data_IF_841737575420
#
_entry.id   IF_841737575420
#
_cell.length_a   1.000
_cell.length_b   1.000
_cell.length_c   1.000
_cell.angle_alpha   90.00
_cell.angle_beta   90.00
_cell.angle_gamma   90.00
#
_symmetry.space_group_name_H-M   'P 1'
#
loop_
_entity.id
_entity.type
_entity.pdbx_description
1 polymer ?
#
# COMPACT_ATOMS: atom_id res chain seq x y z
N UNK A 1 -8.75 -34.75 25.29
CA UNK A 1 -7.73 -34.86 24.85
C UNK A 1 -7.73 -35.35 26.32
N UNK A 2 -6.90 -36.38 26.29
CA UNK A 2 -6.37 -37.03 27.95
C UNK A 2 -4.81 -36.27 28.45
N UNK A 3 -4.79 -35.96 29.83
CA UNK A 3 -3.53 -35.79 30.27
C UNK A 3 -2.74 -36.73 30.12
N UNK A 4 -2.43 -37.66 29.32
CA UNK A 4 -1.64 -39.01 28.73
C UNK A 4 -1.11 -38.43 27.76
N UNK A 5 -1.69 -37.74 26.88
CA UNK A 5 -1.10 -37.51 25.46
C UNK A 5 -0.28 -36.21 25.45
N UNK A 6 -0.49 -35.27 26.47
CA UNK A 6 0.01 -34.09 26.40
C UNK A 6 1.99 -34.59 27.29
N UNK A 7 1.35 -35.38 27.69
CA UNK A 7 2.45 -35.87 28.58
C UNK A 7 3.84 -36.69 27.84
N UNK A 8 3.17 -37.52 26.93
CA UNK A 8 3.86 -38.20 25.70
C UNK A 8 4.63 -36.81 24.30
N UNK A 9 3.99 -35.70 24.39
CA UNK A 9 4.21 -34.66 23.70
C UNK A 9 5.14 -33.60 24.20
N UNK A 10 5.63 -33.62 25.49
CA UNK A 10 6.44 -33.24 26.52
C UNK A 10 7.73 -33.62 26.38
N UNK A 11 7.86 -35.27 26.66
CA UNK A 11 8.62 -35.72 26.45
C UNK A 11 9.38 -36.61 24.95
N UNK A 12 8.36 -36.38 24.29
CA UNK A 12 9.17 -36.26 22.69
C UNK A 12 9.84 -35.14 22.62
N UNK A 13 9.66 -33.74 23.07
CA UNK A 13 10.35 -32.20 22.57
C UNK A 13 11.33 -32.06 23.57
N UNK A 14 11.83 -32.77 24.75
CA UNK A 14 12.62 -32.93 25.75
C UNK A 14 13.17 -33.60 25.76
N UNK A 15 13.57 -34.93 24.62
CA UNK A 15 14.29 -36.05 23.91
C UNK A 15 14.93 -35.55 22.65
N UNK A 16 14.06 -34.36 22.01
CA UNK A 16 14.81 -33.88 20.68
C UNK A 16 16.19 -32.53 21.07
N UNK A 17 16.08 -32.06 22.43
CA UNK A 17 16.66 -30.98 22.43
C UNK A 17 18.06 -31.55 22.90
N UNK A 18 18.40 -32.69 23.27
CA UNK A 18 19.79 -33.37 24.16
C UNK A 18 20.14 -33.92 23.32
N UNK A 19 20.42 -33.21 21.93
CA UNK A 19 21.28 -33.73 21.14
C UNK A 19 21.89 -33.04 19.69
N UNK A 20 22.10 -31.31 20.20
CA UNK A 20 22.55 -30.33 19.55
C UNK A 20 23.64 -29.95 20.04
N UNK A 21 25.00 -30.14 19.31
CA UNK A 21 26.42 -30.04 19.71
C UNK A 21 26.62 -28.20 19.83
N UNK A 22 26.97 -27.76 20.83
CA UNK A 22 27.17 -26.81 21.69
C UNK A 22 28.28 -25.69 21.17
N UNK A 23 28.13 -26.00 19.56
CA UNK A 23 29.41 -24.82 19.11
C UNK A 23 28.44 -24.50 17.88
N UNK A 24 28.22 -23.26 17.48
CA UNK A 24 27.56 -22.39 16.44
C UNK A 24 25.87 -21.97 16.50
N UNK A 25 25.70 -21.37 17.38
CA UNK A 25 24.11 -20.40 17.88
C UNK A 25 24.84 -19.36 17.49
N UNK A 26 24.36 -18.62 16.52
CA UNK A 26 24.43 -17.30 16.54
C UNK A 26 24.08 -16.46 15.33
N UNK A 27 23.59 -16.85 13.81
CA UNK A 27 22.87 -15.79 13.11
C UNK A 27 21.47 -16.56 12.06
N UNK A 28 21.29 -17.07 12.41
CA UNK A 28 19.52 -17.51 11.72
C UNK A 28 18.79 -18.80 12.22
N UNK A 29 17.64 -18.38 12.52
CA UNK A 29 17.20 -19.72 13.47
C UNK A 29 16.04 -19.35 12.15
N UNK A 30 15.81 -20.64 11.74
CA UNK A 30 14.78 -20.72 10.41
C UNK A 30 13.46 -21.30 11.17
N UNK A 31 12.32 -20.73 11.51
CA UNK A 31 11.33 -21.32 11.61
C UNK A 31 10.41 -21.37 10.22
N UNK A 32 10.21 -22.35 10.17
CA UNK A 32 9.09 -23.17 9.15
C UNK A 32 7.72 -23.02 9.77
N UNK A 33 6.86 -22.06 9.75
CA UNK A 33 5.57 -22.39 9.93
C UNK A 33 4.70 -22.94 8.59
N UNK A 34 3.75 -23.64 8.85
CA UNK A 34 2.55 -24.47 8.22
C UNK A 34 3.37 -26.19 7.65
N UNK A 35 2.89 -26.52 7.60
CA UNK A 35 2.40 -28.12 7.44
C UNK A 35 1.17 -27.78 6.63
N UNK A 36 1.26 -28.26 4.82
CA UNK A 36 0.17 -28.29 4.22
C UNK A 36 -0.39 -27.74 3.49
N UNK A 37 0.70 -27.09 2.10
CA UNK A 37 0.58 -26.03 1.20
C UNK A 37 2.08 -25.56 1.15
N UNK A 38 2.44 -24.92 0.06
CA UNK A 38 3.48 -23.86 -0.30
C UNK A 38 4.68 -23.75 1.20
N UNK A 39 5.56 -24.25 1.09
CA UNK A 39 6.34 -23.90 2.60
C UNK A 39 6.68 -22.34 2.04
N UNK A 40 6.10 -21.05 2.83
CA UNK A 40 7.01 -19.93 2.86
C UNK A 40 8.20 -20.26 4.02
N UNK A 41 9.19 -19.75 3.55
CA UNK A 41 10.97 -19.90 4.31
C UNK A 41 10.64 -18.16 4.80
N UNK A 42 11.36 -18.46 6.55
CA UNK A 42 11.58 -16.88 6.73
C UNK A 42 12.58 -17.24 7.82
N UNK A 43 13.24 -16.18 7.00
CA UNK A 43 14.47 -15.73 8.58
C UNK A 43 14.02 -14.69 9.30
N UNK A 44 14.67 -14.72 10.37
CA UNK A 44 14.57 -13.41 11.12
C UNK A 44 15.97 -13.35 12.05
N UNK A 45 16.11 -11.69 11.44
CA UNK A 45 17.48 -11.12 12.03
C UNK A 45 17.08 -9.80 12.82
N UNK A 46 17.91 -9.29 14.31
CA UNK A 46 17.76 -8.77 14.97
C UNK A 46 18.93 -7.47 14.20
N UNK A 47 18.79 -6.26 13.46
CA UNK A 47 19.72 -5.85 12.21
C UNK A 47 19.38 -4.43 13.02
N UNK A 48 20.74 -3.92 13.43
CA UNK A 48 21.19 -2.76 13.96
C UNK A 48 20.92 -1.92 12.91
N UNK A 49 20.67 0.03 14.06
CA UNK A 49 19.82 0.73 12.81
C UNK A 49 21.10 1.01 11.65
N UNK A 50 22.20 1.72 11.97
CA UNK A 50 23.03 1.59 11.15
C UNK A 50 23.25 0.69 9.85
N UNK A 51 23.40 -0.24 10.26
CA UNK A 51 23.85 -1.61 8.95
C UNK A 51 22.40 -1.40 8.44
N UNK A 52 21.00 -0.81 8.56
CA UNK A 52 20.30 -1.07 8.08
C UNK A 52 19.64 0.04 7.02
N UNK A 53 20.25 1.51 7.65
CA UNK A 53 20.36 2.15 6.75
C UNK A 53 21.24 2.05 5.33
N UNK A 54 22.45 1.71 5.71
CA UNK A 54 23.36 1.34 5.14
C UNK A 54 22.93 0.23 3.84
N UNK A 55 21.97 -0.81 3.99
CA UNK A 55 21.22 -1.11 3.32
C UNK A 55 20.12 -0.52 2.27
N UNK A 56 19.75 0.22 2.81
CA UNK A 56 18.31 0.76 2.11
C UNK A 56 19.81 2.28 1.19
N UNK A 57 20.48 2.93 2.03
CA UNK A 57 21.02 3.80 0.43
C UNK A 57 21.48 2.76 -0.23
N UNK A 58 22.38 1.69 -0.67
CA UNK A 58 22.69 0.41 -1.26
C UNK A 58 21.71 0.10 -2.24
N UNK A 59 20.38 0.36 -2.22
CA UNK A 59 19.44 -0.34 -2.08
C UNK A 59 18.80 -2.02 -2.54
N UNK A 60 19.83 -2.09 -1.50
CA UNK A 60 19.66 -3.74 -0.65
C UNK A 60 17.67 -3.87 0.24
N UNK A 61 17.47 -2.81 0.41
CA UNK A 61 16.21 -2.76 0.79
C UNK A 61 15.76 -1.35 0.35
N UNK A 62 14.24 -2.01 -0.41
CA UNK A 62 13.27 -1.10 -1.19
C UNK A 62 11.93 -0.62 -0.42
N UNK A 63 11.73 0.31 0.04
CA UNK A 63 10.65 0.37 0.63
C UNK A 63 9.22 0.50 0.13
N UNK A 64 9.45 0.72 -1.60
CA UNK A 64 8.34 0.21 -2.21
C UNK A 64 7.93 -1.17 -3.22
N UNK A 65 6.96 -1.80 -3.12
CA UNK A 65 6.41 -2.98 -3.67
C UNK A 65 5.15 -2.95 -4.01
N UNK A 66 4.43 -3.76 -5.27
CA UNK A 66 3.20 -4.03 -5.60
C UNK A 66 2.11 -3.98 -4.40
N UNK A 67 3.31 -5.63 -3.68
CA UNK A 67 2.24 -6.16 -2.52
C UNK A 67 1.76 -5.47 -1.29
N UNK A 68 2.39 -3.73 -1.44
CA UNK A 68 2.59 -3.42 -0.01
C UNK A 68 1.36 -2.11 -0.03
N UNK A 69 1.32 -2.44 1.29
CA UNK A 69 -0.22 -1.56 1.34
C UNK A 69 0.35 0.04 1.69
N UNK A 70 -0.68 1.11 0.97
CA UNK A 70 0.37 2.30 1.22
C UNK A 70 -0.28 3.07 2.66
N UNK A 71 0.52 3.35 3.45
CA UNK A 71 0.72 3.71 4.52
C UNK A 71 0.44 4.89 4.73
N UNK A 72 -0.15 5.91 5.59
CA UNK A 72 0.13 7.45 5.93
C UNK A 72 1.63 7.51 6.91
N UNK A 73 1.54 8.66 5.84
CA UNK A 73 3.08 9.12 6.27
C UNK A 73 2.74 9.55 7.78
N UNK A 74 3.71 8.78 8.70
CA UNK A 74 3.62 9.57 9.87
C UNK A 74 3.82 11.31 10.43
N UNK A 75 3.44 11.38 11.59
CA UNK A 75 2.97 13.13 12.29
C UNK A 75 4.69 13.10 12.63
N UNK A 76 5.19 14.40 12.84
CA UNK A 76 6.10 14.46 13.27
C UNK A 76 6.42 14.12 15.06
N UNK A 77 4.87 13.91 15.53
CA UNK A 77 5.03 13.11 16.94
C UNK A 77 5.36 11.51 17.04
N UNK A 78 4.78 11.19 15.76
CA UNK A 78 4.85 9.55 15.53
C UNK A 78 6.33 8.97 15.23
N UNK A 79 6.35 10.27 14.11
CA UNK A 79 8.69 10.04 14.11
C UNK A 79 9.45 9.80 15.19
N UNK A 80 9.17 10.93 16.01
CA UNK A 80 9.54 11.31 17.24
C UNK A 80 9.78 10.11 18.37
N UNK A 81 8.50 9.29 18.57
CA UNK A 81 8.36 8.40 19.53
C UNK A 81 9.16 7.39 18.72
N UNK A 82 9.16 6.66 17.92
CA UNK A 82 9.65 5.76 17.29
C UNK A 82 11.47 6.08 17.53
N UNK A 83 11.92 7.32 17.16
CA UNK A 83 13.29 7.71 17.94
C UNK A 83 13.63 7.37 19.12
N UNK A 84 12.43 8.08 20.05
CA UNK A 84 13.06 7.67 21.63
C UNK A 84 12.72 6.30 21.63
N UNK A 85 11.62 5.63 21.74
CA UNK A 85 11.83 4.15 21.73
C UNK A 85 12.83 3.38 21.44
N UNK A 86 13.57 3.79 20.19
CA UNK A 86 14.66 3.07 20.23
C UNK A 86 15.69 3.30 20.88
N UNK A 87 16.25 5.10 21.89
CA UNK A 87 16.91 5.36 22.13
C UNK A 87 17.03 4.61 23.92
N UNK A 88 15.63 4.28 24.11
CA UNK A 88 15.05 3.73 25.75
C UNK A 88 15.29 2.32 25.59
N UNK A 89 15.76 1.86 24.41
CA UNK A 89 15.18 0.32 23.97
C UNK A 89 14.06 -0.54 24.66
N UNK A 90 12.82 0.49 23.96
CA UNK A 90 11.94 -0.03 23.85
C UNK A 90 11.50 -1.01 22.74
N UNK A 91 10.94 -2.15 22.89
CA UNK A 91 10.24 -3.17 22.02
C UNK A 91 9.23 -2.24 20.66
N UNK A 92 9.86 -2.12 19.84
CA UNK A 92 9.96 -1.65 17.94
C UNK A 92 8.94 -2.97 17.28
N UNK A 93 7.80 -2.96 16.75
CA UNK A 93 7.07 -4.07 16.06
C UNK A 93 8.01 -4.62 14.87
N UNK A 94 8.14 -5.59 14.25
CA UNK A 94 9.18 -5.84 13.55
C UNK A 94 8.97 -5.63 12.00
N UNK A 95 9.80 -5.28 10.84
CA UNK A 95 9.54 -5.16 9.70
C UNK A 95 9.87 -6.54 9.29
N UNK A 96 8.59 -6.38 8.48
CA UNK A 96 8.81 -7.74 7.39
C UNK A 96 9.14 -7.14 5.68
N UNK A 97 10.09 -7.99 4.88
CA UNK A 97 10.29 -8.30 3.71
C UNK A 97 10.38 -9.39 3.25
N UNK A 98 9.89 -9.69 1.71
CA UNK A 98 10.30 -10.28 1.18
C UNK A 98 11.52 -10.73 0.17
N UNK A 99 12.21 -11.25 -0.27
CA UNK A 99 13.62 -11.32 -0.93
C UNK A 99 12.99 -11.67 -2.79
N UNK A 100 13.44 -10.64 -3.51
CA UNK A 100 13.06 -10.95 -4.90
C UNK A 100 14.66 -10.84 -5.76
N UNK A 101 15.36 -11.52 -5.95
CA UNK A 101 16.78 -11.62 -6.85
C UNK A 101 17.84 -10.49 -5.94
N UNK A 102 17.76 -11.00 -4.76
CA UNK A 102 18.74 -10.26 -3.71
C UNK A 102 18.90 -8.95 -3.25
N UNK A 103 17.25 -8.70 -3.59
CA UNK A 103 16.52 -7.04 -2.95
C UNK A 103 15.68 -7.28 -2.12
N UNK A 104 15.82 -6.77 -1.14
CA UNK A 104 14.82 -7.07 0.45
C UNK A 104 13.59 -6.02 -0.11
N UNK A 105 12.14 -6.34 -0.28
CA UNK A 105 11.19 -5.35 -0.61
C UNK A 105 10.43 -5.42 0.60
N UNK A 106 10.18 -4.25 1.31
CA UNK A 106 9.72 -3.99 2.37
C UNK A 106 8.02 -4.42 2.28
N UNK A 107 7.53 -5.05 2.48
CA UNK A 107 5.72 -5.18 2.94
C UNK A 107 5.09 -4.53 3.99
N UNK A 108 5.78 -5.20 5.33
CA UNK A 108 5.48 -4.34 6.59
C UNK A 108 6.44 -3.39 7.70
N UNK A 109 5.98 -2.07 8.15
CA UNK A 109 7.28 -1.07 8.52
C UNK A 109 7.78 -0.35 7.57
N UNK A 110 7.39 -0.16 6.77
CA UNK A 110 7.53 1.07 5.78
C UNK A 110 7.97 2.54 6.45
N UNK A 111 6.37 2.80 7.52
CA UNK A 111 7.17 4.29 8.09
C UNK A 111 8.19 4.32 9.38
N UNK A 112 8.36 2.74 9.98
CA UNK A 112 9.31 2.36 10.63
C UNK A 112 10.83 3.23 9.91
N UNK A 113 10.95 2.45 8.69
CA UNK A 113 12.22 3.01 8.06
C UNK A 113 12.04 3.80 7.42
N UNK A 114 11.37 3.91 6.34
CA UNK A 114 11.12 5.44 6.32
C UNK A 114 11.33 6.86 7.24
N UNK A 115 11.14 6.96 8.14
CA UNK A 115 11.29 7.60 9.40
C UNK A 115 12.75 7.44 9.64
N UNK A 116 13.69 6.37 10.06
CA UNK A 116 14.98 6.69 10.34
C UNK A 116 15.45 6.76 9.11
N UNK A 117 15.57 6.43 8.03
CA UNK A 117 16.36 7.01 7.00
C UNK A 117 16.36 8.31 6.78
N UNK A 118 14.92 9.07 6.81
CA UNK A 118 14.62 10.53 7.05
C UNK A 118 15.38 11.80 8.19
N UNK A 119 15.56 10.26 9.48
CA UNK A 119 15.99 10.99 10.25
C UNK A 119 17.31 10.87 10.18
N UNK A 120 18.17 10.63 9.57
CA UNK A 120 19.42 9.96 9.25
C UNK A 120 20.01 11.28 8.15
N UNK A 121 18.71 11.49 7.23
CA UNK A 121 19.15 12.77 6.52
C UNK A 121 18.59 13.87 6.90
N UNK A 122 18.66 14.30 8.23
CA UNK A 122 18.22 15.49 8.69
C UNK A 122 16.78 15.90 8.16
N UNK A 123 15.90 15.03 7.30
CA UNK A 123 14.71 15.89 6.62
C UNK A 123 13.57 15.96 7.80
N UNK A 124 13.84 15.71 9.68
CA UNK A 124 12.85 16.48 10.40
C UNK A 124 13.61 16.30 11.85
N UNK A 125 13.29 17.31 12.98
CA UNK A 125 13.99 17.03 13.62
C UNK A 125 13.51 16.00 15.08
N UNK A 126 13.20 15.55 16.30
CA UNK A 126 13.05 15.20 17.21
C UNK A 126 11.61 16.26 17.60
N UNK A 127 10.89 15.46 18.48
CA UNK A 127 9.63 16.93 18.54
C UNK A 127 10.03 17.25 19.62
N UNK A 128 9.86 19.09 19.99
CA UNK A 128 10.36 20.40 21.20
C UNK A 128 9.44 19.47 22.05
N UNK A 129 8.84 18.59 22.25
CA UNK A 129 7.90 18.12 23.67
C UNK A 129 8.84 16.45 24.05
N UNK A 130 10.05 16.24 23.50
CA UNK A 130 10.39 14.96 23.53
C UNK A 130 11.25 15.15 25.02
N UNK A 131 10.89 14.12 26.22
CA UNK A 131 12.13 14.44 27.59
C UNK A 131 13.31 13.51 26.59
N UNK A 132 14.07 14.26 27.84
CA UNK A 132 15.34 13.61 27.72
C UNK A 132 15.70 12.41 27.99
N UNK A 133 16.89 11.62 27.26
CA UNK A 133 16.95 10.31 27.44
C UNK A 133 18.53 10.14 28.29
N UNK A 134 18.18 8.97 29.20
CA UNK A 134 19.44 8.64 29.98
C UNK A 134 20.32 7.35 28.72
N UNK A 135 21.68 7.83 28.71
CA UNK A 135 22.50 6.67 28.53
C UNK A 135 23.69 6.81 29.43
N UNK A 136 23.96 5.66 29.85
CA UNK A 136 25.07 5.17 30.88
C UNK A 136 25.31 5.80 31.85
N UNK A 137 23.43 6.55 32.50
CA UNK A 137 23.35 7.21 33.61
C UNK A 137 23.34 8.86 33.53
N UNK A 138 23.83 9.41 32.06
CA UNK A 138 23.77 10.22 31.82
C UNK A 138 22.64 10.93 30.97
N UNK A 139 22.11 12.34 31.60
CA UNK A 139 20.95 12.91 30.58
C UNK A 139 21.12 13.42 29.24
N UNK A 140 20.58 13.38 28.68
CA UNK A 140 20.62 14.07 27.03
C UNK A 140 19.85 14.86 26.65
N UNK A 141 19.66 16.04 26.28
CA UNK A 141 18.49 16.28 25.48
C UNK A 141 18.52 16.14 24.37
N UNK A 142 17.60 15.50 23.98
CA UNK A 142 17.06 15.52 22.56
C UNK A 142 16.13 16.10 21.55
N UNK A 143 15.64 17.36 22.46
CA UNK A 143 14.20 17.69 22.39
C UNK A 143 14.50 18.57 20.77
N UNK A 144 13.81 18.90 19.93
CA UNK A 144 14.13 19.63 18.91
C UNK A 144 15.59 19.54 18.23
N UNK A 145 16.19 18.30 18.24
CA UNK A 145 16.74 18.28 17.66
C UNK A 145 17.13 17.21 16.22
N UNK A 146 17.81 17.66 15.68
CA UNK A 146 18.06 16.57 14.28
C UNK A 146 19.03 15.66 14.64
N UNK A 147 19.18 14.67 13.74
CA UNK A 147 20.22 13.85 13.63
C UNK A 147 21.73 14.16 14.10
N UNK A 148 22.44 15.00 12.72
CA UNK A 148 23.68 15.59 12.96
C UNK A 148 24.33 16.39 14.11
N UNK A 149 22.91 16.89 15.06
CA UNK A 149 22.89 17.84 16.23
C UNK A 149 22.97 17.09 17.26
N UNK A 150 22.40 15.64 17.15
CA UNK A 150 22.34 15.05 18.71
C UNK A 150 24.29 14.91 19.03
N UNK A 151 24.27 14.63 20.70
CA UNK A 151 25.73 14.22 21.07
C UNK A 151 26.01 12.72 20.45
N UNK A 152 27.17 12.62 20.53
CA UNK A 152 27.75 11.68 19.55
C UNK A 152 27.52 9.84 20.05
N UNK A 153 27.07 9.99 21.85
CA UNK A 153 27.16 8.83 22.57
C UNK A 153 25.53 8.67 22.02
N UNK A 154 24.61 9.60 21.57
CA UNK A 154 23.23 9.59 21.52
C UNK A 154 22.86 8.70 19.96
N UNK A 155 23.50 9.40 19.39
CA UNK A 155 24.19 9.24 17.93
C UNK A 155 24.06 7.13 17.62
N UNK A 156 25.57 7.27 18.47
CA UNK A 156 25.95 5.94 18.97
C UNK A 156 24.88 4.97 19.51
N UNK A 157 24.04 4.96 20.09
CA UNK A 157 22.93 4.36 20.67
C UNK A 157 22.09 3.98 20.06
N UNK A 158 21.65 5.19 19.33
CA UNK A 158 20.65 4.83 18.27
C UNK A 158 21.53 4.19 16.66
N UNK A 159 22.50 3.71 16.70
CA UNK A 159 23.22 3.46 15.66
C UNK A 159 23.41 1.52 15.75
N UNK A 160 23.21 1.37 17.35
CA UNK A 160 23.55 0.28 17.85
C UNK A 160 21.92 -0.39 18.15
N UNK A 161 21.21 0.80 18.29
CA UNK A 161 19.95 0.16 18.66
C UNK A 161 19.36 -1.09 17.52
N UNK A 162 18.47 -2.20 17.93
CA UNK A 162 18.14 -3.11 16.81
C UNK A 162 16.61 -3.32 15.99
N UNK A 163 16.13 -3.03 15.36
CA UNK A 163 14.83 -3.37 14.71
C UNK A 163 14.62 -5.09 14.30
N UNK A 164 13.98 -5.63 14.78
CA UNK A 164 13.56 -7.51 14.43
C UNK A 164 12.97 -6.88 12.79
N UNK A 165 13.73 -7.46 11.86
CA UNK A 165 13.59 -7.83 10.49
C UNK A 165 13.33 -9.38 9.69
N UNK A 166 12.06 -9.58 9.48
CA UNK A 166 11.87 -11.04 9.03
C UNK A 166 12.25 -10.97 7.57
N UNK A 167 12.59 -11.39 6.96
CA UNK A 167 12.53 -11.86 5.11
C UNK A 167 11.78 -13.40 4.89
N UNK A 168 10.94 -12.81 4.21
CA UNK A 168 10.20 -14.14 3.19
C UNK A 168 11.07 -14.72 2.10
N UNK A 169 11.43 -16.08 1.75
CA UNK A 169 12.49 -16.13 0.88
C UNK A 169 11.57 -17.32 -0.19
N UNK A 170 10.95 -18.14 0.06
CA UNK A 170 10.30 -18.81 -0.62
C UNK A 170 8.92 -18.80 -0.18
N UNK A 171 7.50 -18.14 -1.20
CA UNK A 171 6.13 -17.61 -0.95
C UNK A 171 5.80 -17.64 -2.56
N UNK A 172 4.33 -17.61 -2.12
CA UNK A 172 3.23 -17.10 -3.28
C UNK A 172 2.87 -15.84 -3.12
N UNK A 173 3.04 -15.09 -4.03
CA UNK A 173 2.19 -13.63 -3.81
C UNK A 173 0.96 -13.67 -2.89
N UNK A 174 0.29 -15.22 -3.11
CA UNK A 174 -1.22 -15.28 -2.47
C UNK A 174 -0.72 -15.70 -0.80
N UNK A 175 0.09 -16.17 -0.38
CA UNK A 175 0.95 -15.91 1.04
C UNK A 175 1.31 -15.05 1.54
N UNK A 176 1.53 -14.12 1.17
CA UNK A 176 2.04 -12.83 1.75
C UNK A 176 1.30 -12.28 2.17
N UNK A 177 0.05 -11.91 0.73
CA UNK A 177 -1.12 -11.03 1.03
C UNK A 177 -1.80 -11.46 1.94
N UNK A 178 -2.16 -13.17 2.54
CA UNK A 178 -2.58 -13.83 3.30
C UNK A 178 -2.39 -13.82 4.85
N UNK A 179 -0.57 -13.32 4.88
CA UNK A 179 0.23 -13.09 6.02
C UNK A 179 -0.72 -11.59 6.41
N UNK A 180 -0.11 -10.47 5.15
CA UNK A 180 -0.35 -9.50 5.44
C UNK A 180 -1.68 -9.12 5.83
N UNK A 181 -3.19 -10.00 5.52
CA UNK A 181 -3.89 -9.55 6.11
C UNK A 181 -4.61 -9.73 7.46
N UNK A 182 -3.58 -11.36 8.29
CA UNK A 182 -3.75 -11.62 9.47
C UNK A 182 -3.02 -10.55 10.21
N UNK A 183 -1.24 -9.88 10.09
CA UNK A 183 -0.66 -9.31 10.31
C UNK A 183 -1.64 -7.91 11.03
N UNK A 184 -2.47 -7.54 10.11
CA UNK A 184 -2.76 -5.97 9.98
C UNK A 184 -4.36 -6.67 10.71
N UNK A 185 -4.90 -7.50 10.97
CA UNK A 185 -6.57 -7.93 11.67
C UNK A 185 -6.70 -7.24 12.92
N UNK A 186 -5.89 -6.68 13.62
CA UNK A 186 -6.20 -5.65 14.24
C UNK A 186 -6.72 -4.68 14.00
N UNK A 187 -6.45 -3.97 13.09
CA UNK A 187 -6.97 -2.72 12.60
C UNK A 187 -7.90 -3.09 11.63
N UNK A 188 -9.35 -2.09 11.55
CA UNK A 188 -10.41 -2.28 10.76
C UNK A 188 -9.85 -1.97 9.44
N UNK A 189 -9.19 -2.75 8.03
CA UNK A 189 -9.33 -2.60 6.81
C UNK A 189 -10.44 -1.66 6.41
N UNK A 190 -10.02 -0.46 5.30
CA UNK A 190 -11.16 -0.29 4.59
C UNK A 190 -11.80 -1.33 3.19
N UNK A 191 -12.87 -0.99 2.17
CA UNK A 191 -13.25 -1.66 1.58
C UNK A 191 -12.32 -2.50 0.18
N UNK A 192 -11.61 -1.17 0.25
CA UNK A 192 -10.39 -1.58 -0.78
C UNK A 192 -9.45 -2.28 -0.48
N UNK A 193 -9.03 -2.49 0.69
CA UNK A 193 -7.81 -2.92 1.48
C UNK A 193 -7.92 -4.42 1.79
N UNK A 194 -9.67 -5.10 1.59
CA UNK A 194 -9.76 -6.33 2.07
C UNK A 194 -10.53 -6.94 0.57
N UNK A 195 -10.31 -6.10 -0.93
CA UNK A 195 -10.54 -6.63 -2.10
C UNK A 195 -8.63 -6.83 -2.35
N UNK A 196 -8.08 -6.52 -1.92
CA UNK A 196 -6.25 -6.77 -2.95
C UNK A 196 -5.67 -8.35 -2.18
N UNK A 197 -6.20 -9.13 -1.25
CA UNK A 197 -6.22 -10.71 -1.12
C UNK A 197 -6.89 -11.19 -2.11
N UNK A 198 -7.87 -10.87 -3.26
CA UNK A 198 -8.49 -11.90 -3.31
C UNK A 198 -8.20 -11.57 -4.95
N UNK A 199 -7.38 -10.81 -5.43
CA UNK A 199 -6.91 -10.27 -6.59
C UNK A 199 -5.98 -11.42 -7.30
N UNK A 200 -5.63 -11.71 -8.41
CA UNK A 200 -4.74 -12.48 -8.85
C UNK A 200 -3.91 -11.82 -9.22
N UNK A 201 -2.68 -12.26 -8.76
CA UNK A 201 -0.83 -11.60 -9.40
C UNK A 201 -0.94 -10.42 -10.67
N UNK A 202 -1.71 -11.05 -11.71
CA UNK A 202 -1.82 -9.88 -12.78
C UNK A 202 -3.12 -9.29 -12.79
N UNK A 203 -3.81 -9.36 -12.01
CA UNK A 203 -4.68 -8.29 -11.65
C UNK A 203 -4.22 -7.02 -10.72
N UNK A 204 -3.43 -7.49 -9.67
CA UNK A 204 -2.32 -6.69 -8.64
C UNK A 204 -1.46 -6.07 -9.54
N UNK A 205 -0.80 -6.34 -10.33
CA UNK A 205 0.25 -6.00 -11.22
C UNK A 205 -0.26 -4.69 -11.79
N UNK A 206 -1.93 -5.27 -12.56
CA UNK A 206 -2.62 -4.64 -13.40
C UNK A 206 -2.91 -3.04 -12.27
N UNK A 207 -3.22 -2.90 -11.60
CA UNK A 207 -3.98 -1.89 -10.18
C UNK A 207 -2.87 -1.50 -9.88
N UNK A 208 -1.85 -1.79 -9.89
CA UNK A 208 -0.16 -1.12 -9.05
C UNK A 208 0.10 -0.03 -10.60
N UNK A 209 -0.17 -0.31 -11.78
CA UNK A 209 0.70 -0.26 -12.72
C UNK A 209 -0.44 1.29 -12.78
N UNK A 210 -1.81 0.97 -12.81
CA UNK A 210 -2.75 2.33 -12.93
C UNK A 210 -2.20 3.20 -12.12
N UNK A 211 -2.12 2.98 -10.37
CA UNK A 211 -2.22 4.13 -9.47
C UNK A 211 -1.24 4.60 -9.72
N UNK A 212 0.32 3.67 -10.38
CA UNK A 212 2.16 4.48 -10.17
C UNK A 212 1.80 6.04 -11.42
N UNK A 213 0.65 5.79 -12.15
CA UNK A 213 0.44 6.96 -13.21
C UNK A 213 0.34 8.43 -12.40
N UNK A 214 0.90 9.62 -13.21
CA UNK A 214 1.05 11.04 -11.96
C UNK A 214 -0.37 10.83 -11.87
N UNK A 215 -1.08 11.17 -12.79
CA UNK A 215 -2.52 10.97 -12.36
C UNK A 215 -3.12 11.30 -11.07
N UNK A 216 -3.02 9.95 -10.75
CA UNK A 216 -3.32 9.56 -8.86
C UNK A 216 -3.17 10.83 -8.59
N UNK A 217 -1.80 11.13 -7.59
CA UNK A 217 -1.07 11.92 -7.17
C UNK A 217 -1.26 13.36 -7.33
N UNK A 218 -1.24 13.44 -8.34
CA UNK A 218 -2.25 15.05 -8.89
C UNK A 218 -3.04 15.38 -8.25
N UNK A 219 -4.21 14.80 -8.78
CA UNK A 219 -6.03 14.29 -8.46
C UNK A 219 -6.42 14.20 -7.44
N UNK A 220 -5.32 13.46 -6.54
CA UNK A 220 -5.98 12.70 -5.13
C UNK A 220 -5.52 13.66 -4.16
N UNK A 221 -6.06 13.54 -3.00
CA UNK A 221 -5.49 14.40 -1.30
C UNK A 221 -4.88 13.09 -0.81
N UNK A 222 -4.10 13.93 0.02
CA UNK A 222 -2.68 13.15 0.91
C UNK A 222 -3.77 11.70 1.49
N UNK A 223 -5.26 12.20 2.34
CA UNK A 223 -5.98 11.73 3.02
C UNK A 223 -6.38 10.23 2.29
N UNK A 224 -6.84 10.44 0.55
CA UNK A 224 -7.35 9.67 -0.32
C UNK A 224 -6.35 8.72 -0.57
N UNK A 225 -5.08 8.82 -1.03
CA UNK A 225 -4.50 8.26 -1.20
C UNK A 225 -3.72 7.14 0.03
N UNK A 226 -3.86 7.34 1.44
CA UNK A 226 -3.90 7.13 2.34
C UNK A 226 -4.84 5.78 2.61
N UNK A 227 -5.79 6.05 2.16
CA UNK A 227 -7.39 5.28 2.22
C UNK A 227 -7.19 3.88 0.57
N UNK A 228 -6.14 4.15 -0.05
CA UNK A 228 -6.58 3.36 -1.07
C UNK A 228 -7.43 3.67 -2.20
N UNK A 229 -7.74 4.98 -2.17
CA UNK A 229 -8.95 5.12 -3.06
C UNK A 229 -8.70 5.44 -4.63
N UNK A 230 -7.33 5.43 -5.05
CA UNK A 230 -7.09 5.15 -5.95
C UNK A 230 -6.92 3.68 -6.49
N UNK A 231 -6.82 3.03 -5.55
CA UNK A 231 -6.68 1.25 -6.32
C UNK A 231 -8.36 1.50 -6.27
N UNK A 232 -9.00 1.89 -5.35
CA UNK A 232 -10.61 1.77 -5.62
C UNK A 232 -10.92 2.30 -7.07
N UNK A 233 -10.50 3.49 -7.59
CA UNK A 233 -11.04 4.17 -8.76
C UNK A 233 -9.98 3.48 -9.94
N UNK A 234 -8.84 2.61 -9.86
CA UNK A 234 -8.46 2.01 -10.90
C UNK A 234 -9.40 0.59 -11.25
N UNK A 235 -9.60 0.32 -10.21
CA UNK A 235 -10.65 -1.04 -10.10
C UNK A 235 -12.03 -0.62 -10.92
N UNK A 236 -12.83 0.37 -10.62
CA UNK A 236 -13.82 1.17 -10.71
C UNK A 236 -13.71 1.09 -12.30
N UNK A 237 -12.93 1.38 -12.76
CA UNK A 237 -12.50 2.20 -13.92
C UNK A 237 -12.49 0.69 -15.07
N UNK A 238 -11.32 -0.39 -14.75
CA UNK A 238 -11.72 -1.25 -14.81
C UNK A 238 -13.08 -2.11 -15.14
N UNK A 239 -13.91 -1.94 -14.25
CA UNK A 239 -14.82 -2.53 -14.19
C UNK A 239 -16.41 -2.24 -15.44
N UNK A 240 -15.54 -0.76 -15.11
CA UNK A 240 -16.54 0.01 -16.44
C UNK A 240 -16.07 0.22 -17.82
N UNK A 241 -15.13 -0.28 -17.91
CA UNK A 241 -14.15 -0.97 -19.05
C UNK A 241 -14.59 -1.94 -19.53
N UNK A 242 -14.92 -2.78 -18.75
CA UNK A 242 -15.14 -4.40 -18.96
C UNK A 242 -16.79 -5.19 -18.91
N UNK A 243 -17.64 -3.90 -18.81
CA UNK A 243 -19.42 -3.54 -18.69
C UNK A 243 -19.63 -4.11 -19.91
N UNK A 244 -20.50 -4.92 -20.30
CA UNK A 244 -21.36 -5.32 -21.53
C UNK A 244 -22.32 -5.95 -21.43
N UNK A 245 -23.16 -6.53 -22.37
CA UNK A 245 -24.72 -7.29 -22.24
C UNK A 245 -24.73 -7.91 -21.04
N UNK A 246 -23.72 -8.45 -21.36
CA UNK A 246 -23.41 -10.31 -20.57
C UNK A 246 -23.03 -10.17 -18.98
N UNK A 247 -22.80 -8.99 -18.68
CA UNK A 247 -21.66 -8.39 -17.28
C UNK A 247 -21.64 -6.82 -16.97
N UNK A 248 -22.45 -6.28 -16.05
CA UNK A 248 -22.94 -5.67 -15.70
C UNK A 248 -22.08 -4.98 -14.36
N UNK A 249 -21.37 -4.34 -14.73
CA UNK A 249 -20.24 -3.85 -13.42
C UNK A 249 -20.30 -2.28 -12.65
N UNK A 250 -22.06 -1.77 -13.26
CA UNK A 250 -22.31 -0.81 -12.57
C UNK A 250 -22.90 -0.17 -11.42
N UNK A 251 -21.90 -1.00 -10.81
CA UNK A 251 -22.49 -0.91 -9.10
C UNK A 251 -20.75 -0.91 -8.54
N UNK A 252 -20.41 -0.44 -7.70
CA UNK A 252 -19.27 0.10 -6.73
C UNK A 252 -19.45 -0.52 -5.31
N UNK A 253 -20.32 -1.22 -5.27
CA UNK A 253 -20.53 -1.82 -3.69
C UNK A 253 -19.18 -2.92 -3.30
N UNK A 254 -19.50 -3.17 -2.55
CA UNK A 254 -18.03 -4.26 -2.21
C UNK A 254 -17.83 -5.47 -2.76
N UNK A 255 -19.14 -6.31 -3.06
CA UNK A 255 -20.19 -7.53 -3.48
C UNK A 255 -19.87 -7.74 -4.94
N UNK A 256 -20.20 -6.45 -5.74
CA UNK A 256 -19.86 -6.31 -7.07
C UNK A 256 -18.67 -5.92 -7.72
N UNK A 257 -17.77 -5.92 -6.28
CA UNK A 257 -16.23 -5.58 -7.26
C UNK A 257 -15.34 -6.69 -6.54
N UNK A 258 -15.87 -7.65 -4.95
CA UNK A 258 -15.60 -8.84 -4.90
C UNK A 258 -16.10 -10.02 -6.51
N UNK A 259 -17.02 -10.00 -6.83
CA UNK A 259 -18.02 -10.38 -7.97
C UNK A 259 -16.73 -10.37 -9.55
N UNK A 260 -16.63 -8.65 -9.58
CA UNK A 260 -15.65 -8.60 -10.65
C UNK A 260 -14.45 -9.32 -10.01
N UNK A 261 -14.10 -9.26 -9.51
CA UNK A 261 -11.98 -9.51 -9.26
C UNK A 261 -12.47 -11.01 -9.45
N UNK A 262 -13.27 -11.46 -9.37
CA UNK A 262 -13.52 -13.56 -9.56
C UNK A 262 -13.20 -13.18 -10.98
N UNK A 263 -14.29 -12.80 -11.43
CA UNK A 263 -14.75 -12.83 -13.20
C UNK A 263 -13.38 -12.39 -14.00
N UNK A 264 -12.22 -11.52 -13.34
CA UNK A 264 -11.24 -10.64 -14.13
C UNK A 264 -9.95 -11.46 -13.50
N UNK A 265 -10.12 -12.02 -12.73
CA UNK A 265 -8.94 -12.29 -12.16
C UNK A 265 -7.52 -13.14 -13.70
N UNK A 266 -9.11 -14.14 -14.57
CA UNK A 266 -8.20 -14.81 -15.32
C UNK A 266 -8.54 -14.44 -16.77
N UNK A 267 -8.55 -13.05 -17.12
CA UNK A 267 -9.24 -12.48 -17.98
C UNK A 267 -8.54 -10.84 -18.48
N UNK A 268 -7.50 -11.05 -17.67
CA UNK A 268 -6.79 -9.56 -18.11
C UNK A 268 -6.45 -9.42 -19.52
N UNK A 269 -7.08 -8.25 -20.06
CA UNK A 269 -6.36 -7.90 -21.44
C UNK A 269 -5.49 -6.73 -21.56
N UNK A 270 -4.18 -7.29 -22.59
CA UNK A 270 -2.83 -6.36 -22.24
C UNK A 270 -3.44 -5.31 -22.82
N UNK A 271 -4.00 -5.43 -24.08
CA UNK A 271 -4.05 -4.63 -25.16
C UNK A 271 -5.09 -3.16 -24.62
N UNK A 272 -6.26 -3.95 -23.97
CA UNK A 272 -7.19 -2.68 -22.70
C UNK A 272 -6.34 -2.19 -22.06
N UNK A 273 -5.73 -2.42 -21.46
CA UNK A 273 -5.02 -2.18 -20.38
C UNK A 273 -4.40 -1.10 -20.78
N UNK A 274 -3.27 -1.50 -21.71
CA UNK A 274 -2.61 -0.04 -22.45
C UNK A 274 -3.29 1.01 -23.10
N UNK A 275 -4.73 1.01 -23.60
CA UNK A 275 -5.28 2.19 -24.18
C UNK A 275 -5.89 3.10 -22.72
N UNK A 276 -6.04 2.04 -21.30
CA UNK A 276 -6.54 2.67 -20.40
C UNK A 276 -5.68 3.50 -19.47
N UNK A 277 -4.65 3.03 -19.94
CA UNK A 277 -3.27 3.82 -18.98
C UNK A 277 -2.63 4.97 -20.21
N UNK A 278 -2.46 4.60 -21.20
CA UNK A 278 -2.70 6.27 -21.95
C UNK A 278 -3.32 6.90 -22.49
N UNK A 279 -4.99 6.54 -21.99
CA UNK A 279 -6.26 7.96 -21.99
C UNK A 279 -6.15 8.39 -20.50
N UNK A 280 -5.75 7.82 -19.12
CA UNK A 280 -5.56 8.21 -17.90
C UNK A 280 -4.25 9.17 -18.36
N UNK A 281 -3.11 9.08 -19.01
CA UNK A 281 -1.99 9.88 -19.14
C UNK A 281 -2.41 11.07 -20.14
N UNK A 282 -3.21 10.75 -21.04
CA UNK A 282 -4.03 11.69 -22.05
C UNK A 282 -4.75 13.02 -20.97
N UNK A 283 -5.56 12.58 -20.43
CA UNK A 283 -6.70 13.50 -19.36
C UNK A 283 -5.93 14.10 -18.44
N UNK A 284 -4.51 13.63 -17.90
CA UNK A 284 -3.63 14.09 -16.84
C UNK A 284 -3.33 15.54 -17.45
N UNK A 285 -2.38 15.23 -19.06
CA UNK A 285 -1.72 16.29 -19.72
C UNK A 285 -2.17 17.32 -20.31
N UNK A 286 -3.86 16.77 -20.16
CA UNK A 286 -4.35 17.87 -21.19
C UNK A 286 -5.01 18.82 -20.04
N UNK A 287 -5.11 18.51 -18.38
CA UNK A 287 -5.87 19.23 -17.19
C UNK A 287 -4.43 20.10 -16.71
N UNK A 288 -4.61 21.34 -16.55
CA UNK A 288 -4.04 22.11 -15.72
C UNK A 288 -3.60 21.10 -13.85
N UNK A 289 -2.32 21.59 -13.51
CA UNK A 289 -1.89 20.86 -12.54
C UNK A 289 -2.70 20.84 -11.02
N UNK A 290 -3.32 21.92 -11.14
CA UNK A 290 -4.10 22.61 -10.01
C UNK A 290 -5.76 21.82 -9.78
N UNK A 291 -6.21 21.61 -11.26
CA UNK A 291 -7.41 21.24 -11.05
C UNK A 291 -8.18 20.06 -10.83
N UNK A 292 -8.50 20.15 -9.35
CA UNK A 292 -9.47 19.32 -8.85
C UNK A 292 -10.66 18.53 -9.49
N UNK A 293 -10.85 17.43 -9.46
CA UNK A 293 -11.97 16.18 -10.33
C UNK A 293 -12.42 15.57 -8.93
N UNK A 294 -13.73 15.97 -8.74
CA UNK A 294 -14.54 15.22 -7.84
C UNK A 294 -14.39 13.68 -7.41
N UNK A 295 -13.92 13.70 -6.49
CA UNK A 295 -13.57 11.93 -5.83
C UNK A 295 -14.75 10.96 -7.12
N UNK A 296 -15.72 11.52 -7.19
CA UNK A 296 -17.37 10.16 -7.39
C UNK A 296 -16.76 10.01 -9.04
N UNK A 297 -16.59 11.21 -9.80
CA UNK A 297 -16.27 11.15 -11.03
C UNK A 297 -14.77 10.56 -11.93
N UNK A 298 -14.33 10.58 -10.98
CA UNK A 298 -12.81 9.92 -11.55
C UNK A 298 -12.91 8.72 -11.98
N UNK A 299 -13.44 7.63 -11.80
CA UNK A 299 -13.36 6.76 -12.14
C UNK A 299 -14.46 6.30 -13.48
N UNK A 300 -15.71 7.36 -13.42
CA UNK A 300 -16.04 7.64 -14.77
C UNK A 300 -15.96 8.31 -16.01
N UNK A 301 -14.82 9.73 -15.57
CA UNK A 301 -14.03 10.08 -16.32
C UNK A 301 -12.67 9.30 -17.52
N UNK A 302 -11.96 8.66 -16.61
CA UNK A 302 -11.21 7.45 -16.93
C UNK A 302 -11.81 6.14 -17.87
N UNK A 303 -12.70 6.23 -17.04
CA UNK A 303 -14.12 5.03 -18.84
C UNK A 303 -13.65 5.87 -19.65
N UNK A 304 -14.38 7.17 -19.55
CA UNK A 304 -14.95 8.35 -20.95
C UNK A 304 -13.52 8.29 -21.43
N UNK A 305 -12.60 8.97 -20.85
CA UNK A 305 -11.48 8.97 -21.51
C UNK A 305 -10.73 7.61 -22.25
N UNK A 306 -11.00 6.58 -21.93
CA UNK A 306 -10.78 5.01 -22.77
C UNK A 306 -11.30 5.01 -23.45
N UNK A 307 -13.00 5.13 -23.53
CA UNK A 307 -13.91 5.12 -24.63
C UNK A 307 -13.33 6.45 -26.17
N UNK A 308 -13.16 7.80 -25.82
CA UNK A 308 -12.38 7.92 -26.75
C UNK A 308 -11.70 7.96 -27.17
N UNK A 309 -10.21 7.44 -26.53
CA UNK A 309 -9.40 6.51 -27.04
C UNK A 309 -9.54 5.32 -27.57
N UNK A 310 -10.45 5.03 -27.41
CA UNK A 310 -10.56 3.02 -28.18
C UNK A 310 -11.21 3.53 -29.37
N UNK A 311 -12.66 4.00 -29.47
CA UNK A 311 -13.32 4.66 -30.44
C UNK A 311 -12.60 5.83 -31.54
N UNK A 312 -11.33 6.17 -31.22
CA UNK A 312 -10.84 7.02 -32.58
C UNK A 312 -10.85 8.29 -32.23
N UNK A 313 -12.25 8.84 -31.33
CA UNK A 313 -12.97 9.92 -31.43
C UNK A 313 -11.96 11.54 -31.18
N UNK A 314 -12.67 12.31 -31.39
CA UNK A 314 -11.20 13.67 -30.89
C UNK A 314 -11.35 14.13 -29.40
N UNK A 315 -10.14 14.12 -28.89
CA UNK A 315 -9.24 13.97 -27.59
C UNK A 315 -9.78 15.17 -27.14
N UNK A 316 -9.45 16.51 -28.18
CA UNK A 316 -9.42 17.77 -27.58
C UNK A 316 -11.08 18.34 -27.71
N UNK A 317 -11.82 17.51 -27.93
CA UNK A 317 -13.20 18.23 -28.09
C UNK A 317 -13.89 17.41 -26.23
N UNK A 318 -12.98 16.26 -26.37
CA UNK A 318 -13.41 15.69 -24.77
C UNK A 318 -12.99 16.35 -23.70
N UNK A 319 -11.77 17.05 -23.83
CA UNK A 319 -11.05 17.77 -22.85
C UNK A 319 -11.67 19.10 -22.43
N UNK A 320 -12.51 19.63 -23.77
CA UNK A 320 -13.43 21.20 -23.53
C UNK A 320 -14.89 20.35 -22.87
N UNK A 321 -14.94 19.30 -23.03
CA UNK A 321 -16.30 19.00 -22.11
C UNK A 321 -16.28 18.51 -20.79
N UNK A 322 -15.52 18.08 -20.64
CA UNK A 322 -14.08 17.65 -18.96
C UNK A 322 -13.84 19.09 -17.94
N UNK A 323 -13.50 20.22 -18.96
CA UNK A 323 -13.26 21.30 -18.91
C UNK A 323 -14.64 22.17 -18.11
N UNK A 324 -15.62 22.34 -19.40
CA UNK A 324 -17.17 22.69 -18.89
C UNK A 324 -17.61 21.91 -17.98
N UNK A 325 -17.66 20.75 -17.32
CA UNK A 325 -18.19 20.05 -16.42
C UNK A 325 -17.58 20.45 -14.97
N UNK A 326 -16.23 20.03 -15.42
CA UNK A 326 -15.27 20.66 -14.19
C UNK A 326 -15.97 22.28 -13.49
N UNK A 327 -15.81 23.25 -14.31
CA UNK A 327 -16.00 24.41 -14.33
C UNK A 327 -17.59 24.47 -13.36
N UNK A 328 -18.51 23.42 -13.89
CA UNK A 328 -19.96 23.84 -13.62
C UNK A 328 -20.25 23.20 -12.34
N UNK A 329 -19.70 22.27 -11.90
CA UNK A 329 -19.74 20.95 -11.13
C UNK A 329 -20.76 21.38 -9.92
N UNK A 330 -20.39 22.65 -9.66
CA UNK A 330 -21.05 23.07 -8.14
C UNK A 330 -22.80 23.34 -8.34
N UNK A 331 -22.83 24.21 -9.70
CA UNK A 331 -24.03 24.32 -9.74
C UNK A 331 -24.82 23.14 -11.19
N UNK A 332 -23.85 21.77 -11.05
CA UNK A 332 -25.01 20.70 -11.82
C UNK A 332 -25.64 20.35 -10.64
N UNK A 333 -26.93 20.64 -10.03
CA UNK A 333 -27.64 20.05 -9.18
C UNK A 333 -27.92 18.62 -10.15
N UNK A 334 -28.95 18.44 -11.04
CA UNK A 334 -29.39 17.25 -11.14
C UNK A 334 -28.16 16.42 -11.10
N UNK A 335 -27.21 16.21 -11.74
CA UNK A 335 -25.36 15.74 -11.32
C UNK A 335 -25.19 15.54 -9.74
N UNK A 336 -25.67 16.11 -9.02
CA UNK A 336 -24.98 16.32 -7.49
C UNK A 336 -26.33 15.62 -6.98
N UNK A 337 -27.79 15.55 -6.98
CA UNK A 337 -28.59 14.98 -6.73
C UNK A 337 -28.24 13.74 -6.79
N UNK A 338 -27.83 13.45 -7.83
CA UNK A 338 -28.15 11.88 -8.76
C UNK A 338 -27.00 10.82 -7.57
N UNK A 339 -26.14 11.32 -6.52
CA UNK A 339 -25.44 11.26 -5.89
C UNK A 339 -25.60 11.22 -4.50
N UNK A 340 -26.48 11.69 -4.17
CA UNK A 340 -27.03 11.86 -2.65
C UNK A 340 -27.30 10.53 -2.46
N UNK A 341 -27.89 9.66 -3.02
CA UNK A 341 -28.70 8.84 -2.68
C UNK A 341 -27.40 7.04 -2.41
N UNK A 342 -26.61 7.41 -2.46
CA UNK A 342 -25.05 6.78 -2.06
C UNK A 342 -24.43 6.04 -3.76
N UNK A 343 -23.28 7.01 -3.47
CA UNK A 343 -22.33 7.25 -4.61
C UNK A 343 -22.45 5.96 -5.30
N UNK A 344 -22.07 4.46 -4.76
CA UNK A 344 -21.71 3.46 -5.10
C UNK A 344 -23.37 2.60 -5.38
N UNK A 345 -24.31 3.19 -5.58
CA UNK A 345 -25.08 2.37 -6.25
C UNK A 345 -25.39 2.27 -7.48
N UNK A 346 -25.58 1.21 -7.74
CA UNK A 346 -26.07 0.63 -8.88
C UNK A 346 -26.63 2.07 -10.55
N UNK A 347 -28.03 2.54 -9.74
CA UNK A 347 -28.68 3.75 -10.02
C UNK A 347 -27.40 4.97 -10.00
N UNK A 348 -26.94 5.38 -8.99
CA UNK A 348 -26.02 6.04 -8.93
C UNK A 348 -24.82 6.21 -10.18
N UNK A 349 -24.04 5.14 -10.52
CA UNK A 349 -23.21 4.61 -11.00
C UNK A 349 -23.36 4.51 -12.62
N UNK A 350 -24.84 4.13 -12.56
CA UNK A 350 -25.05 3.99 -14.13
C UNK A 350 -25.67 5.49 -14.69
N UNK A 351 -26.13 6.36 -13.82
CA UNK A 351 -26.77 7.76 -13.93
C UNK A 351 -25.45 8.65 -14.74
N UNK A 352 -24.35 8.34 -13.88
CA UNK A 352 -22.96 9.12 -13.99
C UNK A 352 -21.85 8.68 -15.32
N UNK A 353 -22.41 7.45 -15.67
CA UNK A 353 -21.95 6.56 -16.95
C UNK A 353 -22.28 7.41 -18.40
N UNK A 354 -24.09 6.95 -18.23
CA UNK A 354 -24.98 7.51 -19.03
C UNK A 354 -25.06 8.90 -19.70
N UNK A 355 -24.34 9.83 -18.44
CA UNK A 355 -23.92 11.34 -18.23
C UNK A 355 -22.85 11.22 -19.38
N UNK A 356 -21.88 10.52 -19.38
CA UNK A 356 -20.58 10.72 -20.04
C UNK A 356 -20.89 9.76 -21.47
N UNK A 357 -21.34 8.67 -21.40
CA UNK A 357 -21.69 8.31 -22.47
C UNK A 357 -22.57 8.88 -23.94
N UNK A 358 -23.35 9.80 -23.39
CA UNK A 358 -24.01 10.92 -24.05
C UNK A 358 -23.26 11.56 -24.86
N UNK A 359 -22.51 12.51 -23.65
CA UNK A 359 -21.35 13.13 -24.50
C UNK A 359 -20.50 12.76 -25.53
N UNK A 360 -19.95 11.74 -24.71
CA UNK A 360 -18.84 10.87 -26.09
C UNK A 360 -20.16 10.32 -27.31
N UNK A 361 -21.22 10.38 -27.27
CA UNK A 361 -21.70 10.30 -28.59
C UNK A 361 -22.11 11.41 -29.17
N UNK A 362 -22.15 12.83 -28.96
CA UNK A 362 -22.07 13.60 -29.39
C UNK A 362 -20.49 13.85 -30.09
N UNK A 363 -19.38 13.30 -29.47
CA UNK A 363 -18.21 13.94 -30.14
C UNK A 363 -17.76 12.85 -31.69
N UNK A 364 -17.79 13.44 -32.37
CA UNK A 364 -17.25 13.64 -33.66
C UNK A 364 -15.70 13.07 -33.70
#
# INVERSE_FOLDING_TARGET
>A
MSISGIRKIIKFFQKSLQKIPSVLSSKYENFSIFEGGNKMKVSRENCPVKPLIGKMKREKIVLKHKLQRRESVWSNPNKSLLIDSLLRGYIVPPVYTISEDGVQYVIDGVQRLSTLKGFYNDEFAISKKAEPVIIEGTEYNIAGLKFSKLDQVVKDELDSSAITVYEITEYTDKDVREMFRRLNSGKPLNTSQKLTPDMSDELSNVIFDIVSLPFFEKRLTSAQLKSSVDQSIALETLMLCSTNKDNDFASFRGKDKENFIEFYNDKVEPEKIEIIKTAINKLDESLEEDVKIPKTSISVLCFAAYRICKDKKSFEKFVLKVSEFLATYDENTEYKNNLMNGTNSAESVRFRLDYWRNIIKELQ
#
